data_IF_277675022833
#
_entry.id   IF_277675022833
#
_cell.length_a   1.000
_cell.length_b   1.000
_cell.length_c   1.000
_cell.angle_alpha   90.00
_cell.angle_beta   90.00
_cell.angle_gamma   90.00
#
_symmetry.space_group_name_H-M   'P 1'
#
loop_
_entity.id
_entity.type
_entity.pdbx_description
1 polymer ?
#
# COMPACT_ATOMS: atom_id res chain seq x y z
N UNK A 1 -4.04 -23.88 2.09
CA UNK A 1 -3.59 -22.15 2.47
C UNK A 1 -3.68 -20.96 2.06
N UNK A 2 -4.37 -20.14 1.65
CA UNK A 2 -4.44 -18.92 0.69
C UNK A 2 -3.01 -18.15 0.59
N UNK A 3 -2.24 -18.15 -0.17
CA UNK A 3 -0.90 -17.15 0.09
C UNK A 3 -0.73 -15.93 0.31
N UNK A 4 -0.39 -15.88 1.66
CA UNK A 4 -0.48 -14.58 2.52
C UNK A 4 -0.34 -13.29 0.97
N UNK A 5 -1.36 -12.51 1.77
CA UNK A 5 -1.33 -11.43 0.26
C UNK A 5 -0.44 -10.06 0.48
N UNK A 6 0.29 -10.38 -0.27
CA UNK A 6 1.70 -9.43 -0.09
C UNK A 6 1.03 -7.79 0.25
N UNK A 7 0.61 -7.77 -0.95
CA UNK A 7 -0.23 -6.23 -0.78
C UNK A 7 -0.60 -5.62 0.27
N UNK A 8 -1.63 -6.70 1.25
CA UNK A 8 -1.88 -6.54 2.60
C UNK A 8 -1.12 -6.58 3.22
N UNK A 9 0.00 -7.43 3.58
CA UNK A 9 0.98 -7.29 4.58
C UNK A 9 1.68 -5.98 4.62
N UNK A 10 1.74 -5.89 3.40
CA UNK A 10 2.60 -4.32 3.21
C UNK A 10 1.92 -3.07 3.82
N UNK A 11 0.74 -3.25 3.73
CA UNK A 11 -0.13 -1.86 4.23
C UNK A 11 -0.26 -1.95 5.70
N UNK A 12 -0.03 -2.86 6.04
CA UNK A 12 -0.53 -3.52 7.61
C UNK A 12 0.70 -2.90 8.59
N UNK A 13 1.92 -3.31 7.71
CA UNK A 13 3.44 -3.03 8.28
C UNK A 13 3.60 -1.80 7.86
N UNK A 14 3.07 -0.74 6.97
CA UNK A 14 3.16 0.98 7.16
C UNK A 14 2.08 1.27 7.95
N UNK A 15 1.06 0.92 8.27
CA UNK A 15 0.12 1.95 9.70
C UNK A 15 0.79 1.67 10.46
N UNK A 16 1.29 0.06 10.90
CA UNK A 16 2.31 0.13 12.47
C UNK A 16 3.08 1.18 12.43
N UNK A 17 4.27 0.94 10.99
CA UNK A 17 5.37 1.90 11.54
C UNK A 17 4.51 3.24 11.60
N UNK A 18 3.54 4.39 10.81
CA UNK A 18 3.31 4.86 10.97
C UNK A 18 3.03 5.42 12.44
N UNK A 19 2.04 4.03 12.36
CA UNK A 19 0.83 4.68 14.26
C UNK A 19 2.34 4.37 15.02
N UNK A 20 3.10 3.95 15.09
CA UNK A 20 4.85 3.90 16.18
C UNK A 20 5.51 4.92 15.82
N UNK A 21 5.70 5.37 14.50
CA UNK A 21 6.23 6.74 14.54
C UNK A 21 5.23 7.81 15.39
N UNK A 22 4.57 7.92 14.84
CA UNK A 22 3.45 8.85 15.74
C UNK A 22 3.61 9.24 17.29
N UNK A 23 3.78 7.98 18.23
CA UNK A 23 3.42 7.60 19.42
C UNK A 23 5.35 7.65 20.09
N UNK A 24 5.69 7.06 19.13
CA UNK A 24 7.66 7.33 19.57
C UNK A 24 8.47 8.16 19.58
N UNK A 25 8.26 9.03 17.94
CA UNK A 25 8.98 9.71 17.62
C UNK A 25 8.58 11.05 17.32
N UNK A 26 9.26 12.27 17.28
CA UNK A 26 9.32 13.85 17.64
C UNK A 26 7.84 13.89 16.11
N UNK A 27 7.46 15.01 16.48
CA UNK A 27 6.58 15.78 15.73
C UNK A 27 6.76 15.83 14.05
N UNK A 28 6.31 14.96 13.28
CA UNK A 28 6.36 14.47 12.06
C UNK A 28 5.27 15.46 11.69
N UNK A 29 5.58 15.82 10.68
CA UNK A 29 5.11 16.65 9.66
C UNK A 29 3.57 16.10 9.66
N UNK A 30 2.21 16.71 9.91
CA UNK A 30 1.27 16.04 9.84
C UNK A 30 1.29 15.43 8.41
N UNK A 31 1.52 15.83 7.13
CA UNK A 31 1.47 15.87 5.75
C UNK A 31 1.91 14.23 5.50
N UNK A 32 3.28 14.23 6.24
CA UNK A 32 3.75 12.71 6.30
C UNK A 32 3.20 11.62 6.59
N UNK A 33 2.60 11.82 7.96
CA UNK A 33 1.55 10.80 9.01
C UNK A 33 0.53 10.46 7.92
N UNK A 34 0.09 11.06 7.74
CA UNK A 34 -1.11 11.04 6.81
C UNK A 34 -0.87 10.45 5.30
N UNK A 35 0.00 11.18 4.48
CA UNK A 35 0.58 10.20 3.76
C UNK A 35 0.56 9.17 3.97
N UNK A 36 1.41 8.24 4.97
CA UNK A 36 1.67 6.72 5.63
C UNK A 36 0.26 6.15 6.20
N UNK A 37 -0.78 6.65 6.53
CA UNK A 37 -2.14 6.44 6.68
C UNK A 37 -2.39 5.94 5.22
N UNK A 38 -2.59 7.27 4.57
CA UNK A 38 -3.54 6.88 3.23
C UNK A 38 -3.01 5.83 2.74
N UNK A 39 -1.93 5.85 2.31
CA UNK A 39 -0.91 4.74 1.65
C UNK A 39 -1.19 3.27 2.21
N UNK A 40 -0.84 3.12 3.84
CA UNK A 40 -1.58 2.21 4.17
C UNK A 40 -3.06 1.24 3.87
N UNK A 41 -3.44 2.23 4.25
CA UNK A 41 -4.89 1.87 4.26
C UNK A 41 -5.31 1.35 2.49
N UNK A 42 -5.04 2.30 1.65
CA UNK A 42 -4.99 1.91 0.05
C UNK A 42 -4.45 0.98 -0.33
N UNK A 43 -3.20 0.08 0.19
CA UNK A 43 -2.59 -0.80 -0.01
C UNK A 43 -3.58 -2.17 0.73
N UNK A 44 -3.84 -2.12 1.99
CA UNK A 44 -4.64 -2.98 3.01
C UNK A 44 -6.10 -3.03 1.67
N UNK A 45 -6.73 -2.48 1.50
CA UNK A 45 -7.66 -2.26 0.65
C UNK A 45 -8.04 -2.97 -0.68
N UNK A 46 -6.67 -2.40 -1.26
CA UNK A 46 -6.27 -3.23 -2.76
C UNK A 46 -6.17 -5.11 -2.33
N UNK A 47 -5.35 -5.28 -1.15
CA UNK A 47 -4.82 -6.35 -0.44
C UNK A 47 -6.08 -7.38 -0.57
N UNK A 48 -7.38 -6.54 0.90
CA UNK A 48 -8.60 -7.32 1.12
C UNK A 48 -9.25 -7.87 -0.61
N UNK A 49 -9.44 -6.98 -0.89
CA UNK A 49 -9.94 -6.76 -2.50
C UNK A 49 -9.31 -8.37 -3.23
N UNK A 50 -8.35 -7.78 -3.55
CA UNK A 50 -7.23 -9.38 -4.43
C UNK A 50 -7.73 -10.78 -3.31
N UNK A 51 -8.44 -10.65 -2.37
CA UNK A 51 -8.21 -11.85 -1.62
C UNK A 51 -8.93 -12.75 -2.16
N UNK A 52 -10.49 -12.00 -2.68
CA UNK A 52 -11.75 -12.51 -3.47
C UNK A 52 -11.81 -12.28 -4.71
N UNK A 53 -11.07 -10.89 -5.44
CA UNK A 53 -11.32 -10.65 -6.48
C UNK A 53 -10.04 -11.09 -7.53
N UNK A 54 -10.12 -11.05 -9.08
CA UNK A 54 -8.85 -11.13 -9.83
C UNK A 54 -8.66 -9.34 -10.43
N UNK A 55 -7.21 -9.31 -9.98
CA UNK A 55 -6.62 -7.90 -9.48
C UNK A 55 -5.37 -8.09 -11.33
N UNK A 56 -5.67 -9.13 -12.13
CA UNK A 56 -4.98 -9.08 -13.49
C UNK A 56 -5.03 -7.70 -14.03
N UNK A 57 -6.57 -7.49 -13.96
CA UNK A 57 -6.31 -5.65 -14.90
C UNK A 57 -5.13 -4.54 -13.92
N UNK A 58 -5.80 -4.69 -12.76
CA UNK A 58 -4.98 -3.35 -11.54
C UNK A 58 -3.55 -3.78 -11.80
N UNK A 59 -3.02 -4.85 -12.12
CA UNK A 59 -1.35 -5.24 -12.66
C UNK A 59 -0.75 -4.80 -13.68
N UNK A 60 -1.72 -5.31 -14.73
CA UNK A 60 -1.88 -5.14 -16.09
C UNK A 60 -1.77 -3.69 -16.48
N UNK A 61 -2.48 -2.97 -15.35
CA UNK A 61 -3.09 -0.98 -15.95
C UNK A 61 -1.34 -0.73 -15.60
N UNK A 62 -1.29 -0.95 -14.35
CA UNK A 62 0.27 -0.60 -13.41
C UNK A 62 1.26 -1.11 -14.06
N UNK A 63 1.92 -1.83 -14.87
CA UNK A 63 3.01 -2.23 -15.87
C UNK A 63 2.51 -1.76 -16.93
N UNK A 64 1.40 -1.30 -17.60
CA UNK A 64 1.33 -0.22 -18.93
C UNK A 64 1.73 0.96 -18.40
N UNK A 65 1.24 1.28 -17.40
CA UNK A 65 1.53 2.91 -17.08
C UNK A 65 3.56 3.02 -16.62
N UNK A 66 3.70 2.11 -16.07
CA UNK A 66 5.32 1.96 -15.96
C UNK A 66 6.20 2.12 -17.09
N UNK A 67 5.63 1.21 -18.10
CA UNK A 67 6.14 1.57 -19.26
C UNK A 67 6.33 2.46 -20.05
N UNK A 68 5.03 2.90 -20.31
CA UNK A 68 4.59 4.17 -20.76
C UNK A 68 5.42 4.95 -19.99
N UNK A 69 5.86 5.39 -18.49
CA UNK A 69 6.73 6.37 -18.02
C UNK A 69 8.12 6.23 -18.16
N UNK A 70 8.64 4.73 -18.17
CA UNK A 70 9.77 4.68 -18.42
C UNK A 70 10.10 4.37 -20.02
N UNK A 71 9.47 5.05 -20.93
CA UNK A 71 9.54 5.04 -22.15
C UNK A 71 10.66 3.72 -23.06
N UNK A 72 10.08 2.16 -22.55
CA UNK A 72 10.69 1.10 -23.16
C UNK A 72 9.79 0.35 -23.50
#
# INVERSE_FOLDING_TARGET
MKKANKTLIIGIFIITITTSLRHFTIQLPEFVLGLGYGIGIALELIGVYSINHDISKLQNCKRNFIKKCLNK
#
